data_IF_601333227257
#
_entry.id   IF_601333227257
#
_cell.length_a   1.000
_cell.length_b   1.000
_cell.length_c   1.000
_cell.angle_alpha   90.00
_cell.angle_beta   90.00
_cell.angle_gamma   90.00
#
_symmetry.space_group_name_H-M   'P 1'
#
loop_
_entity.id
_entity.type
_entity.pdbx_description
1 polymer ?
#
# COMPACT_ATOMS: atom_id res chain seq x y z
N UNK A 1 -49.77 -4.72 36.33
CA UNK A 1 -49.49 -5.55 35.33
C UNK A 1 -50.67 -5.18 34.12
N UNK A 2 -49.83 -4.42 33.53
CA UNK A 2 -50.50 -4.15 32.43
C UNK A 2 -49.28 -3.89 30.98
N UNK A 3 -49.21 -5.00 29.94
CA UNK A 3 -48.61 -4.75 29.27
C UNK A 3 -49.00 -4.01 28.33
N UNK A 4 -48.23 -2.90 27.83
CA UNK A 4 -48.37 -2.19 26.69
C UNK A 4 -48.13 -2.75 25.17
N UNK A 5 -48.75 -3.19 24.49
CA UNK A 5 -48.45 -3.39 23.52
C UNK A 5 -48.86 -1.86 22.31
N UNK A 6 -47.50 -1.76 22.17
CA UNK A 6 -46.54 -0.67 21.18
C UNK A 6 -47.24 -0.82 19.57
N UNK A 7 -48.78 -0.40 19.48
CA UNK A 7 -48.76 -0.70 17.81
C UNK A 7 -48.30 0.49 17.14
N UNK A 8 -47.24 -0.37 16.42
CA UNK A 8 -46.59 0.07 15.32
C UNK A 8 -47.10 1.06 14.48
N UNK A 9 -47.36 2.41 14.24
CA UNK A 9 -48.27 3.55 13.51
C UNK A 9 -48.19 3.04 11.80
N UNK A 10 -49.29 3.34 11.23
CA UNK A 10 -49.94 2.77 10.00
C UNK A 10 -48.39 3.45 9.16
N UNK A 11 -48.00 4.36 9.49
CA UNK A 11 -47.07 5.06 8.52
C UNK A 11 -45.63 4.05 8.28
N UNK A 12 -45.41 3.77 9.92
CA UNK A 12 -43.86 2.89 10.00
C UNK A 12 -44.19 1.24 9.56
N UNK A 13 -45.95 0.52 9.71
CA UNK A 13 -45.94 -0.13 8.68
C UNK A 13 -45.88 -0.63 6.93
N UNK A 14 -46.04 0.59 6.47
CA UNK A 14 -46.28 1.18 5.12
C UNK A 14 -44.73 0.75 4.59
N UNK A 15 -43.92 1.76 5.36
CA UNK A 15 -42.47 2.27 5.16
C UNK A 15 -41.32 0.10 5.73
N UNK A 16 -41.75 -0.32 6.43
CA UNK A 16 -41.83 -1.13 6.64
C UNK A 16 -42.34 -2.16 5.34
N UNK A 17 -43.13 -2.48 4.98
CA UNK A 17 -43.25 -3.34 4.11
C UNK A 17 -43.08 -3.03 2.65
N UNK A 18 -42.76 -1.98 2.17
CA UNK A 18 -42.07 -1.32 1.07
C UNK A 18 -40.75 -2.15 1.29
N UNK A 19 -40.12 -1.73 2.29
CA UNK A 19 -38.27 -2.01 2.18
C UNK A 19 -38.35 -3.51 2.11
N UNK A 20 -39.44 -4.65 2.90
CA UNK A 20 -38.86 -5.79 2.64
C UNK A 20 -39.29 -6.60 1.59
N UNK A 21 -40.22 -5.74 0.85
CA UNK A 21 -40.69 -5.98 -0.54
C UNK A 21 -40.09 -5.54 -1.48
N UNK A 22 -39.07 -4.51 -1.74
CA UNK A 22 -38.19 -4.29 -2.06
C UNK A 22 -37.07 -5.22 -2.13
N UNK A 23 -36.48 -5.62 -0.54
CA UNK A 23 -35.62 -6.62 -0.67
C UNK A 23 -35.68 -7.77 -0.93
N UNK A 24 -37.42 -8.13 -1.34
CA UNK A 24 -37.28 -9.17 -1.42
C UNK A 24 -37.74 -9.50 -3.00
N UNK A 25 -37.69 -8.48 -3.72
CA UNK A 25 -37.88 -8.39 -5.09
C UNK A 25 -36.35 -8.40 -5.90
N UNK A 26 -35.20 -7.74 -4.70
CA UNK A 26 -34.06 -7.51 -5.30
C UNK A 26 -33.59 -9.02 -5.15
N UNK A 27 -33.40 -9.73 -4.14
CA UNK A 27 -33.28 -10.72 -3.85
C UNK A 27 -33.51 -12.04 -4.92
N UNK A 28 -35.02 -11.73 -5.64
CA UNK A 28 -35.64 -12.54 -6.55
C UNK A 28 -34.78 -12.54 -7.85
N UNK A 29 -34.72 -11.03 -8.17
CA UNK A 29 -33.71 -10.54 -9.47
C UNK A 29 -32.08 -11.03 -9.25
N UNK A 30 -31.52 -10.97 -8.32
CA UNK A 30 -30.36 -11.63 -7.74
C UNK A 30 -30.44 -12.77 -7.85
N UNK A 31 -31.62 -13.97 -7.67
CA UNK A 31 -31.48 -15.21 -7.66
C UNK A 31 -31.53 -15.28 -9.83
N UNK A 32 -32.81 -14.51 -10.39
CA UNK A 32 -32.58 -14.71 -11.72
C UNK A 32 -31.65 -14.62 -12.60
N UNK A 33 -30.90 -13.23 -11.78
CA UNK A 33 -29.39 -13.15 -12.78
C UNK A 33 -28.68 -13.82 -12.53
N UNK A 34 -28.23 -14.48 -11.60
CA UNK A 34 -27.69 -15.59 -11.13
C UNK A 34 -27.72 -17.24 -12.27
N UNK A 35 -28.89 -17.44 -12.49
CA UNK A 35 -29.60 -18.41 -13.17
C UNK A 35 -29.31 -18.01 -14.76
N UNK A 36 -29.87 -16.53 -15.18
CA UNK A 36 -29.61 -15.73 -16.55
C UNK A 36 -27.72 -15.99 -17.04
N UNK A 37 -26.52 -16.12 -15.93
CA UNK A 37 -25.05 -15.93 -16.62
C UNK A 37 -24.87 -17.63 -17.37
N UNK A 38 -25.71 -18.35 -17.66
CA UNK A 38 -25.55 -19.20 -18.69
C UNK A 38 -25.98 -19.14 -20.63
N UNK A 39 -26.31 -17.77 -20.59
CA UNK A 39 -27.00 -17.88 -22.08
C UNK A 39 -26.12 -16.89 -22.65
N UNK A 40 -24.77 -17.17 -22.97
CA UNK A 40 -24.09 -15.99 -24.12
C UNK A 40 -23.44 -16.48 -24.91
N UNK A 41 -24.02 -17.00 -26.14
CA UNK A 41 -23.83 -17.81 -27.00
C UNK A 41 -22.25 -16.74 -27.53
N UNK A 42 -21.12 -17.30 -27.47
CA UNK A 42 -20.18 -17.16 -28.51
C UNK A 42 -18.74 -16.27 -28.40
N UNK A 43 -18.53 -16.11 -26.98
CA UNK A 43 -17.61 -15.18 -26.01
C UNK A 43 -16.51 -16.80 -25.16
N UNK A 44 -15.82 -17.03 -25.12
CA UNK A 44 -15.52 -18.14 -24.19
C UNK A 44 -14.72 -17.08 -22.57
N UNK A 45 -15.85 -17.51 -21.83
CA UNK A 45 -15.72 -16.35 -20.66
C UNK A 45 -14.99 -17.42 -19.39
N UNK A 46 -14.00 -17.30 -18.92
CA UNK A 46 -13.69 -17.34 -17.55
C UNK A 46 -14.93 -18.17 -16.65
N UNK A 47 -14.93 -19.16 -16.33
CA UNK A 47 -15.75 -19.77 -15.08
C UNK A 47 -16.16 -18.77 -14.13
N UNK A 48 -17.12 -18.55 -13.68
CA UNK A 48 -17.62 -17.94 -12.68
C UNK A 48 -17.79 -18.78 -11.40
N UNK A 49 -16.77 -17.83 -10.27
CA UNK A 49 -17.30 -18.88 -8.86
C UNK A 49 -18.53 -18.77 -8.49
N UNK A 50 -19.29 -19.55 -8.08
CA UNK A 50 -20.46 -19.83 -7.22
C UNK A 50 -20.14 -19.32 -6.08
N UNK A 51 -21.37 -19.14 -5.29
CA UNK A 51 -21.85 -18.32 -4.27
C UNK A 51 -21.67 -16.90 -4.11
N UNK A 52 -21.48 -16.22 -5.58
CA UNK A 52 -22.04 -14.60 -5.16
C UNK A 52 -23.46 -14.39 -4.28
N UNK A 53 -23.23 -13.31 -3.21
CA UNK A 53 -24.67 -12.68 -2.81
C UNK A 53 -24.74 -11.65 -3.66
N UNK A 54 -25.94 -11.01 -3.16
CA UNK A 54 -26.68 -9.63 -3.91
C UNK A 54 -25.62 -8.99 -3.19
N UNK A 55 -25.31 -7.46 -4.18
CA UNK A 55 -24.71 -6.25 -3.90
C UNK A 55 -22.66 -6.33 -3.27
N UNK A 56 -22.74 -7.69 -2.41
CA UNK A 56 -21.29 -7.84 -1.83
C UNK A 56 -20.36 -8.87 -2.87
N UNK A 57 -21.05 -9.67 -3.43
CA UNK A 57 -20.23 -10.52 -4.24
C UNK A 57 -19.73 -11.70 -3.53
N UNK A 58 -18.65 -11.51 -3.72
CA UNK A 58 -18.02 -13.06 -2.84
C UNK A 58 -17.24 -12.19 -1.61
N UNK A 59 -17.06 -10.84 -1.33
CA UNK A 59 -16.69 -10.56 0.09
C UNK A 59 -16.70 -11.39 1.48
N UNK A 60 -18.40 -11.69 1.39
CA UNK A 60 -18.70 -12.93 2.77
C UNK A 60 -17.76 -13.59 3.14
N UNK A 61 -17.03 -14.21 1.49
CA UNK A 61 -15.77 -15.40 1.43
C UNK A 61 -14.64 -14.62 1.73
N UNK A 62 -14.09 -13.98 1.48
CA UNK A 62 -12.81 -12.90 1.65
C UNK A 62 -12.31 -12.10 3.12
N UNK A 63 -13.55 -11.91 3.65
CA UNK A 63 -13.63 -10.70 4.95
C UNK A 63 -13.35 -11.48 6.44
N UNK A 64 -13.18 -12.97 5.98
CA UNK A 64 -13.03 -13.53 7.97
C UNK A 64 -11.42 -13.75 8.30
N UNK A 65 -11.40 -14.11 9.25
CA UNK A 65 -10.23 -14.53 9.93
C UNK A 65 -8.69 -15.44 8.84
N UNK A 66 -9.43 -16.19 7.61
CA UNK A 66 -8.74 -16.48 7.21
C UNK A 66 -7.99 -15.39 6.30
N UNK A 67 -6.98 -15.18 5.61
CA UNK A 67 -6.34 -14.37 4.64
C UNK A 67 -6.80 -14.35 3.09
N UNK A 68 -7.32 -13.21 2.38
CA UNK A 68 -7.91 -13.73 1.39
C UNK A 68 -7.01 -14.62 0.25
N UNK A 69 -5.57 -14.96 0.13
CA UNK A 69 -5.35 -15.25 -0.78
C UNK A 69 -5.03 -16.54 -0.70
N UNK A 70 -5.46 -17.16 0.82
CA UNK A 70 -5.40 -18.56 0.75
C UNK A 70 -7.05 -18.94 0.47
N UNK A 71 -8.08 -18.16 0.90
CA UNK A 71 -9.40 -18.63 0.46
C UNK A 71 -9.45 -18.80 -1.02
N UNK A 72 -9.00 -17.67 -1.82
CA UNK A 72 -8.82 -17.77 -3.31
C UNK A 72 -7.93 -18.86 -3.52
N UNK A 73 -7.18 -19.20 -3.29
CA UNK A 73 -6.32 -20.81 -3.24
C UNK A 73 -7.07 -21.38 -3.25
N UNK A 74 -7.71 -21.98 -2.54
CA UNK A 74 -9.01 -23.10 -2.04
C UNK A 74 -9.99 -23.12 -3.33
N UNK A 75 -10.56 -21.82 -3.47
CA UNK A 75 -11.25 -21.44 -4.55
C UNK A 75 -10.39 -22.17 -5.70
N UNK A 76 -9.37 -21.82 -6.27
CA UNK A 76 -8.70 -22.50 -7.46
C UNK A 76 -8.95 -23.75 -7.69
N UNK A 77 -8.73 -24.54 -6.66
CA UNK A 77 -8.77 -26.36 -6.37
C UNK A 77 -10.36 -26.45 -7.26
N UNK A 78 -11.47 -25.38 -7.11
CA UNK A 78 -12.76 -26.22 -7.41
C UNK A 78 -12.96 -25.40 -8.74
N UNK A 79 -12.63 -24.04 -9.04
CA UNK A 79 -12.99 -23.44 -10.40
C UNK A 79 -11.69 -23.24 -11.58
N UNK A 80 -10.62 -24.34 -11.16
CA UNK A 80 -9.23 -24.01 -11.97
C UNK A 80 -8.27 -22.95 -11.87
N UNK A 81 -7.64 -23.04 -12.75
CA UNK A 81 -6.16 -22.13 -12.95
C UNK A 81 -6.80 -20.60 -12.99
N UNK A 82 -7.69 -20.37 -13.58
CA UNK A 82 -8.12 -19.17 -13.96
C UNK A 82 -9.95 -18.80 -13.89
N UNK A 83 -10.30 -18.10 -13.20
CA UNK A 83 -11.87 -17.92 -13.02
C UNK A 83 -11.95 -16.69 -11.83
N UNK A 84 -13.07 -16.04 -12.46
CA UNK A 84 -13.91 -14.78 -11.71
C UNK A 84 -14.84 -14.65 -10.71
N UNK A 85 -14.56 -13.91 -9.87
CA UNK A 85 -15.11 -13.60 -8.64
C UNK A 85 -15.72 -11.93 -8.90
N UNK A 86 -16.18 -12.04 -7.73
CA UNK A 86 -16.85 -10.41 -7.91
C UNK A 86 -16.73 -9.98 -6.26
N UNK A 87 -15.89 -8.67 -6.41
CA UNK A 87 -15.73 -7.91 -5.33
C UNK A 87 -16.80 -6.69 -4.93
N UNK A 88 -17.49 -6.87 -4.54
CA UNK A 88 -18.65 -6.11 -4.34
C UNK A 88 -19.45 -6.02 -5.67
N UNK A 89 -19.93 -4.91 -6.47
CA UNK A 89 -20.20 -4.81 -8.13
C UNK A 89 -18.92 -4.93 -8.99
N UNK A 90 -17.52 -5.06 -8.80
CA UNK A 90 -16.42 -5.09 -9.07
C UNK A 90 -16.83 -6.57 -9.79
N UNK A 91 -16.01 -6.70 -10.99
CA UNK A 91 -16.20 -8.61 -11.43
C UNK A 91 -14.66 -7.99 -11.77
N UNK A 92 -13.79 -9.37 -10.78
CA UNK A 92 -12.45 -9.73 -10.40
C UNK A 92 -12.11 -11.06 -11.16
N UNK A 93 -11.13 -11.17 -11.85
CA UNK A 93 -10.44 -12.68 -12.69
C UNK A 93 -9.24 -12.86 -11.44
N UNK A 94 -9.06 -13.91 -10.76
CA UNK A 94 -8.16 -14.19 -10.26
C UNK A 94 -7.13 -15.88 -11.25
N UNK A 95 -5.95 -15.35 -10.84
CA UNK A 95 -5.29 -16.45 -11.49
C UNK A 95 -4.21 -17.33 -10.57
N UNK A 96 -4.26 -18.25 -10.72
CA UNK A 96 -3.61 -19.38 -9.77
C UNK A 96 -2.91 -20.60 -10.29
N UNK A 97 -2.05 -20.05 -11.31
CA UNK A 97 -1.61 -20.75 -11.79
C UNK A 97 -0.08 -20.20 -12.92
N UNK A 98 1.04 -20.69 -12.51
CA UNK A 98 2.21 -19.50 -13.31
C UNK A 98 1.86 -19.67 -14.71
N UNK A 99 1.74 -20.10 -15.87
CA UNK A 99 1.71 -20.33 -16.81
C UNK A 99 0.61 -19.14 -16.89
N UNK A 100 -0.48 -19.02 -16.58
CA UNK A 100 -1.19 -17.96 -16.79
C UNK A 100 -0.89 -16.68 -16.41
N UNK A 101 -0.01 -16.65 -15.13
CA UNK A 101 0.52 -15.25 -14.70
C UNK A 101 1.82 -15.02 -15.56
N UNK A 102 2.52 -15.89 -15.86
CA UNK A 102 3.14 -15.39 -17.04
C UNK A 102 2.32 -14.84 -17.93
N UNK A 103 1.18 -15.70 -18.80
CA UNK A 103 0.40 -14.95 -20.23
C UNK A 103 0.12 -13.25 -19.59
N UNK A 104 -0.41 -13.27 -18.03
CA UNK A 104 -0.61 -11.82 -18.00
C UNK A 104 0.58 -11.05 -17.71
N UNK A 105 1.23 -11.57 -17.26
CA UNK A 105 2.85 -10.15 -16.44
C UNK A 105 3.55 -10.13 -17.82
N UNK A 106 3.52 -11.06 -18.87
CA UNK A 106 4.91 -11.00 -19.94
C UNK A 106 3.95 -10.97 -21.40
N UNK A 107 3.24 -11.42 -21.71
CA UNK A 107 2.49 -11.72 -23.02
C UNK A 107 1.94 -10.76 -23.40
N UNK A 108 0.88 -10.07 -22.25
CA UNK A 108 -0.33 -9.03 -22.29
C UNK A 108 -0.27 -8.42 -20.79
N UNK A 109 1.04 -8.08 -20.64
CA UNK A 109 2.02 -7.09 -19.71
C UNK A 109 1.37 -5.47 -19.36
N UNK A 110 0.66 -5.36 -20.49
CA UNK A 110 0.94 -3.76 -21.44
C UNK A 110 -0.69 -3.86 -21.25
N UNK A 111 -1.45 -4.52 -21.66
CA UNK A 111 -3.00 -4.34 -21.13
C UNK A 111 -3.49 -4.57 -20.19
N UNK A 112 -2.96 -5.11 -18.79
CA UNK A 112 -3.13 -5.73 -17.74
C UNK A 112 -1.92 -4.54 -16.62
N UNK A 113 -1.51 -3.64 -17.27
CA UNK A 113 -0.06 -3.29 -16.55
C UNK A 113 -1.11 -1.87 -15.28
N UNK A 114 -2.70 -0.93 -15.95
CA UNK A 114 -2.99 -0.32 -15.24
C UNK A 114 -3.65 -0.69 -14.03
N UNK A 115 -3.47 -0.21 -12.76
CA UNK A 115 -4.00 -0.15 -11.33
C UNK A 115 -4.90 0.24 -11.02
N UNK A 116 -6.08 -0.82 -10.77
CA UNK A 116 -7.92 -0.77 -10.54
C UNK A 116 -7.72 0.52 -9.57
N UNK A 117 -9.03 1.68 -9.91
CA UNK A 117 -8.67 2.37 -8.65
C UNK A 117 -9.45 2.29 -7.49
N UNK A 118 -8.72 2.33 -6.45
CA UNK A 118 -9.18 2.54 -4.58
C UNK A 118 -8.94 3.66 -4.26
N UNK A 119 -10.11 3.74 -2.81
CA UNK A 119 -9.82 4.55 -2.11
C UNK A 119 -8.50 5.76 -1.78
N UNK A 120 -7.84 4.73 -1.31
CA UNK A 120 -6.01 4.43 -0.95
C UNK A 120 -5.05 4.91 -2.30
N UNK A 121 -5.80 4.89 -3.37
CA UNK A 121 -5.15 5.32 -4.11
C UNK A 121 -5.28 6.68 -4.58
N UNK A 122 -5.96 7.10 -4.48
CA UNK A 122 -6.84 8.57 -4.74
C UNK A 122 -6.62 9.75 -3.50
N UNK A 123 -6.60 9.16 -2.18
CA UNK A 123 -6.52 9.91 -1.13
C UNK A 123 -5.28 9.72 -0.75
N UNK A 124 -3.99 8.78 -1.09
CA UNK A 124 -2.99 8.68 -0.40
C UNK A 124 -1.89 8.69 -1.05
N UNK A 125 -2.49 8.38 -2.74
CA UNK A 125 -1.24 8.06 -3.94
C UNK A 125 -1.30 9.45 -4.90
N UNK A 126 -1.50 10.67 -4.34
CA UNK A 126 -0.87 12.18 -4.84
C UNK A 126 -1.67 12.03 -5.54
N UNK A 127 -3.29 12.18 -5.70
CA UNK A 127 -4.35 12.13 -6.90
C UNK A 127 -3.64 11.20 -8.18
N UNK A 128 -2.76 9.91 -8.35
CA UNK A 128 -2.30 9.31 -9.26
C UNK A 128 -0.82 10.14 -9.67
N UNK A 129 -0.26 10.53 -8.72
CA UNK A 129 1.31 10.64 -9.23
C UNK A 129 2.38 9.75 -8.41
N UNK A 130 1.61 8.79 -7.25
CA UNK A 130 2.31 7.82 -6.74
C UNK A 130 2.76 6.67 -7.39
N UNK A 131 3.70 6.64 -7.98
CA UNK A 131 3.89 5.57 -9.01
C UNK A 131 3.38 3.84 -8.97
N UNK A 132 3.33 3.75 -7.72
CA UNK A 132 2.92 2.31 -7.09
C UNK A 132 1.92 2.00 -7.66
N UNK A 133 1.26 3.10 -7.58
CA UNK A 133 -0.56 3.27 -7.30
C UNK A 133 -1.25 3.70 -8.89
N UNK A 134 -0.45 4.48 -9.37
CA UNK A 134 -1.10 5.18 -10.73
C UNK A 134 -1.59 4.22 -11.51
N UNK A 135 -2.41 4.43 -12.64
CA UNK A 135 -2.42 4.13 -13.61
C UNK A 135 -1.58 3.97 -15.13
N UNK A 136 -1.13 2.84 -15.53
CA UNK A 136 -0.62 3.55 -16.69
C UNK A 136 -0.89 4.21 -17.75
N UNK A 137 0.22 4.77 -17.95
CA UNK A 137 0.48 5.82 -19.39
C UNK A 137 1.78 6.46 -19.00
N UNK A 138 1.91 7.91 -20.10
CA UNK A 138 3.23 8.32 -20.52
C UNK A 138 3.73 8.78 -19.07
N UNK A 139 2.93 9.38 -18.34
CA UNK A 139 3.69 9.62 -16.85
C UNK A 139 4.45 8.50 -16.19
N UNK A 140 3.26 7.51 -16.14
CA UNK A 140 3.77 6.52 -15.05
C UNK A 140 5.51 5.76 -15.84
N UNK A 141 5.17 5.46 -17.47
CA UNK A 141 6.57 5.29 -17.77
C UNK A 141 7.66 6.23 -17.55
N UNK A 142 7.53 7.10 -17.62
CA UNK A 142 8.61 8.36 -17.51
C UNK A 142 9.27 8.06 -16.41
N UNK A 143 7.93 8.11 -15.19
CA UNK A 143 9.09 7.97 -13.62
C UNK A 143 9.21 6.73 -13.72
N UNK A 144 8.65 5.77 -14.20
CA UNK A 144 9.33 4.50 -13.63
C UNK A 144 11.07 4.44 -14.37
N UNK A 145 11.23 4.84 -16.15
CA UNK A 145 12.16 5.05 -16.33
C UNK A 145 12.94 5.81 -15.47
N UNK A 146 12.75 6.73 -14.62
CA UNK A 146 13.87 7.65 -13.99
C UNK A 146 14.23 6.76 -12.88
N UNK A 147 13.51 6.17 -11.89
CA UNK A 147 13.43 5.57 -10.85
C UNK A 147 14.56 4.06 -11.31
N UNK A 148 14.50 3.94 -12.63
CA UNK A 148 15.31 2.16 -12.81
C UNK A 148 16.26 2.96 -13.19
N UNK A 149 16.65 3.67 -13.49
CA UNK A 149 17.78 4.58 -13.96
C UNK A 149 18.74 4.86 -12.72
N UNK A 150 18.30 5.91 -12.20
CA UNK A 150 18.76 6.83 -11.25
C UNK A 150 18.42 6.16 -9.74
N UNK A 151 17.72 5.01 -9.43
CA UNK A 151 17.81 4.84 -8.18
C UNK A 151 18.13 2.87 -7.91
N UNK A 152 17.77 2.57 -9.75
CA UNK A 152 17.54 0.44 -9.17
C UNK A 152 18.65 -0.01 -10.34
N UNK A 153 19.15 0.79 -11.04
CA UNK A 153 20.19 0.51 -11.69
C UNK A 153 21.48 -0.20 -11.76
N UNK A 154 22.30 -1.32 -12.15
CA UNK A 154 23.04 -1.76 -11.51
C UNK A 154 24.52 -1.06 -10.97
N UNK A 155 24.88 0.08 -11.36
CA UNK A 155 25.71 1.12 -11.20
C UNK A 155 25.04 1.38 -9.75
N UNK A 156 24.20 2.19 -9.39
CA UNK A 156 23.67 2.53 -8.28
C UNK A 156 23.54 1.29 -7.36
N UNK A 157 22.69 0.20 -7.37
CA UNK A 157 22.88 -1.09 -6.97
C UNK A 157 24.58 -1.09 -5.60
N UNK A 158 25.72 -1.09 -6.85
CA UNK A 158 27.10 -0.69 -5.99
C UNK A 158 27.33 -0.09 -5.27
N UNK A 159 26.86 1.25 -5.42
CA UNK A 159 27.00 2.52 -4.63
C UNK A 159 26.27 2.39 -3.21
N UNK A 160 25.47 1.87 -3.38
CA UNK A 160 24.23 1.44 -2.19
C UNK A 160 24.55 0.33 -1.67
N UNK A 161 25.31 -0.43 -1.99
CA UNK A 161 26.05 -1.75 -1.31
C UNK A 161 26.68 -1.47 0.06
N UNK A 162 27.24 -0.99 0.02
CA UNK A 162 28.50 0.09 1.23
C UNK A 162 27.54 0.51 2.48
N UNK A 163 26.26 0.94 1.76
CA UNK A 163 25.39 2.04 2.72
C UNK A 163 24.35 0.08 3.78
N UNK A 164 24.42 -0.57 2.46
CA UNK A 164 23.30 -1.59 3.13
C UNK A 164 24.02 -2.42 4.10
N UNK A 165 25.36 -2.96 3.84
CA UNK A 165 26.82 -3.28 4.62
C UNK A 165 27.19 -2.95 6.05
N UNK A 166 26.76 -1.60 5.95
CA UNK A 166 27.04 -0.58 7.12
C UNK A 166 25.49 -0.38 7.72
N UNK A 167 24.57 -0.50 7.19
CA UNK A 167 23.60 -0.60 8.21
C UNK A 167 23.44 -1.88 8.58
N UNK A 168 23.41 -3.17 8.14
CA UNK A 168 23.32 -4.58 8.88
C UNK A 168 24.29 -4.81 9.64
N UNK A 169 25.77 -4.12 9.30
CA UNK A 169 26.93 -4.18 10.70
C UNK A 169 26.22 -3.31 12.11
N UNK A 170 25.56 -2.12 11.77
CA UNK A 170 25.43 -1.31 12.80
C UNK A 170 24.19 -2.10 13.61
N UNK A 171 23.47 -2.61 12.81
CA UNK A 171 22.44 -3.24 13.54
C UNK A 171 22.80 -4.33 14.13
N UNK A 172 23.52 -5.60 13.48
CA UNK A 172 24.25 -6.77 14.32
C UNK A 172 25.20 -6.48 16.04
N UNK A 173 25.89 -5.05 15.39
CA UNK A 173 26.69 -4.46 16.98
C UNK A 173 25.89 -4.31 18.38
N UNK A 174 24.49 -3.55 17.27
CA UNK A 174 23.53 -3.01 18.55
C UNK A 174 22.74 -4.18 19.05
N UNK A 175 22.48 -4.88 18.43
CA UNK A 175 21.87 -6.53 18.86
C UNK A 175 22.86 -6.99 20.07
N UNK A 176 23.66 -7.20 19.47
CA UNK A 176 24.94 -7.95 20.37
C UNK A 176 24.87 -7.33 21.55
N UNK A 177 25.08 -5.67 21.59
CA UNK A 177 25.35 -4.80 22.93
C UNK A 177 24.16 -5.08 23.41
N UNK A 178 22.27 -5.08 23.06
CA UNK A 178 21.28 -5.43 24.34
C UNK A 178 21.47 -6.46 24.82
N UNK A 179 21.85 -7.58 23.82
CA UNK A 179 22.34 -9.07 24.97
C UNK A 179 23.12 -9.31 25.42
N UNK A 180 24.18 -8.36 25.47
CA UNK A 180 25.09 -8.77 26.64
C UNK A 180 25.52 -7.26 27.75
N UNK A 181 24.68 -6.28 27.50
CA UNK A 181 24.35 -5.22 28.82
C UNK A 181 23.56 -6.32 29.50
N UNK A 182 22.50 -6.55 29.49
CA UNK A 182 21.87 -7.48 30.32
C UNK A 182 22.19 -8.30 31.10
N UNK A 183 23.61 -8.93 30.62
CA UNK A 183 24.55 -9.52 32.01
C UNK A 183 25.49 -9.09 32.90
N UNK A 184 25.81 -7.32 33.09
CA UNK A 184 26.50 -6.46 33.75
C UNK A 184 25.77 -6.03 34.98
N UNK A 185 24.25 -6.07 34.86
CA UNK A 185 23.35 -5.74 35.93
C UNK A 185 23.46 -6.87 37.17
N UNK A 186 24.11 -7.83 36.81
CA UNK A 186 23.64 -9.22 37.70
C UNK A 186 24.92 -9.65 38.34
N UNK A 187 26.22 -8.94 37.84
CA UNK A 187 27.28 -9.71 38.46
C UNK A 187 27.34 -9.55 39.94
N UNK A 188 26.39 -9.18 40.67
CA UNK A 188 26.12 -8.60 42.15
C UNK A 188 25.89 -9.82 43.11
N UNK A 189 25.58 -10.79 42.41
CA UNK A 189 24.64 -12.38 43.26
C UNK A 189 25.18 -13.20 42.45
N UNK A 190 25.41 -14.26 42.90
CA UNK A 190 25.83 -15.89 42.76
C UNK A 190 24.68 -16.72 42.27
N UNK A 191 24.70 -16.66 40.90
CA UNK A 191 24.15 -17.34 40.11
C UNK A 191 24.52 -17.12 38.20
N UNK A 192 25.60 -17.98 37.54
CA UNK A 192 25.45 -17.77 35.80
C UNK A 192 24.20 -18.81 35.26
N UNK A 193 22.88 -18.09 35.55
CA UNK A 193 22.03 -18.10 34.63
C UNK A 193 22.08 -17.61 33.49
N UNK A 194 22.69 -18.24 32.17
CA UNK A 194 22.79 -17.74 30.51
C UNK A 194 20.95 -17.18 30.54
N UNK A 195 20.74 -16.05 30.86
CA UNK A 195 19.86 -15.04 30.51
C UNK A 195 19.63 -14.89 28.86
N UNK A 196 18.49 -15.64 28.28
CA UNK A 196 18.41 -15.36 26.95
C UNK A 196 17.51 -14.69 26.97
N UNK A 197 17.92 -13.11 26.64
CA UNK A 197 17.28 -12.01 25.81
C UNK A 197 16.59 -12.44 24.62
N UNK A 198 15.02 -12.28 24.62
CA UNK A 198 13.85 -12.50 23.87
C UNK A 198 13.75 -10.96 23.30
N UNK A 199 14.39 -11.07 21.98
CA UNK A 199 14.47 -9.87 21.05
C UNK A 199 13.24 -10.40 20.26
N UNK A 200 12.40 -8.82 19.93
CA UNK A 200 11.36 -8.83 18.48
C UNK A 200 12.02 -9.05 17.23
N UNK A 201 12.12 -9.85 16.54
CA UNK A 201 12.67 -10.02 15.06
C UNK A 201 11.77 -9.14 14.29
N UNK A 202 10.85 -8.97 14.34
CA UNK A 202 9.84 -8.35 13.56
C UNK A 202 10.07 -6.98 13.64
N UNK A 203 10.01 -6.10 15.32
CA UNK A 203 10.52 -5.00 15.16
C UNK A 203 11.82 -4.62 14.53
N UNK A 204 12.55 -5.09 14.96
CA UNK A 204 14.18 -5.31 14.49
C UNK A 204 14.17 -5.42 13.02
N UNK A 205 13.78 -6.34 11.78
CA UNK A 205 13.51 -6.06 10.28
C UNK A 205 13.15 -5.26 9.94
N UNK A 206 11.72 -4.81 10.32
CA UNK A 206 11.49 -3.37 10.09
C UNK A 206 12.03 -2.48 10.55
N UNK A 207 12.44 -1.99 11.45
CA UNK A 207 13.56 -1.29 11.97
C UNK A 207 14.59 -0.95 10.86
N UNK A 208 15.15 -1.92 10.81
CA UNK A 208 16.69 -2.32 9.81
C UNK A 208 16.11 -1.62 8.70
N UNK A 209 14.89 -2.51 8.07
CA UNK A 209 14.63 -2.31 6.32
C UNK A 209 13.95 -0.67 6.00
N UNK A 210 13.60 -0.08 7.39
CA UNK A 210 12.81 1.46 7.13
C UNK A 210 14.11 2.01 7.35
N UNK A 211 15.41 2.20 8.05
CA UNK A 211 16.16 2.97 8.12
C UNK A 211 16.67 3.56 7.34
N UNK A 212 17.32 1.80 6.20
CA UNK A 212 18.10 2.05 5.17
C UNK A 212 17.29 2.57 3.80
N UNK A 213 15.63 2.48 4.03
CA UNK A 213 15.18 3.37 2.91
C UNK A 213 15.02 4.57 3.01
N UNK A 214 14.79 5.12 3.98
CA UNK A 214 15.34 6.81 4.95
C UNK A 214 16.67 7.07 4.19
N UNK A 215 17.76 6.21 4.65
CA UNK A 215 19.36 7.01 4.37
C UNK A 215 18.87 6.82 2.81
N UNK A 216 18.55 5.84 1.75
CA UNK A 216 18.62 5.79 0.58
C UNK A 216 17.96 7.02 -0.51
N UNK A 217 16.33 7.10 0.49
CA UNK A 217 15.66 8.21 -0.42
C UNK A 217 15.90 9.63 0.00
N UNK A 218 16.30 9.73 1.30
CA UNK A 218 16.35 11.08 2.21
C UNK A 218 16.96 11.98 2.47
N UNK A 219 18.16 10.82 2.65
CA UNK A 219 19.48 10.77 3.50
C UNK A 219 19.50 11.06 4.99
N UNK A 220 18.59 10.54 5.58
CA UNK A 220 17.74 10.96 6.75
C UNK A 220 18.50 9.02 7.78
N UNK A 221 18.84 8.92 8.96
CA UNK A 221 19.06 8.49 9.55
C UNK A 221 18.58 8.46 10.74
N UNK A 222 17.82 7.60 10.89
CA UNK A 222 16.80 6.91 12.34
C UNK A 222 17.79 6.71 13.15
N UNK A 223 18.47 7.93 13.65
CA UNK A 223 18.78 7.84 14.90
C UNK A 223 17.67 8.06 16.15
N UNK A 224 19.02 7.13 16.99
CA UNK A 224 18.16 6.75 18.44
C UNK A 224 18.31 7.76 19.26
N UNK A 225 17.84 8.89 19.10
CA UNK A 225 17.70 10.15 20.04
C UNK A 225 16.11 9.67 21.31
N UNK A 226 16.84 9.50 22.20
CA UNK A 226 15.74 9.63 23.24
C UNK A 226 14.69 9.93 23.27
N UNK A 227 13.24 9.94 23.38
CA UNK A 227 12.17 10.49 23.84
C UNK A 227 11.26 11.06 22.58
N UNK A 228 10.70 10.34 21.81
CA UNK A 228 9.26 11.16 21.60
C UNK A 228 9.13 11.37 19.96
N UNK A 229 9.85 12.03 19.15
CA UNK A 229 9.98 12.69 18.06
C UNK A 229 9.79 11.77 16.74
N UNK A 230 10.62 10.75 17.23
CA UNK A 230 11.05 9.64 16.18
C UNK A 230 9.99 8.44 16.21
N UNK A 231 9.52 8.16 17.05
CA UNK A 231 8.48 7.40 16.91
C UNK A 231 7.38 8.13 16.45
N UNK A 232 6.93 9.13 16.43
CA UNK A 232 5.67 9.99 15.38
C UNK A 232 6.00 9.79 13.97
N UNK A 233 7.33 9.57 13.56
CA UNK A 233 7.17 9.00 12.24
C UNK A 233 7.04 7.69 11.99
N UNK A 234 7.32 6.91 13.16
CA UNK A 234 7.40 5.74 12.59
C UNK A 234 6.28 5.25 12.23
N UNK A 235 5.18 5.55 13.16
CA UNK A 235 3.65 5.34 13.29
C UNK A 235 2.74 5.48 12.18
N UNK A 236 3.32 7.02 11.94
CA UNK A 236 2.61 7.33 10.94
C UNK A 236 3.09 6.87 9.44
N UNK A 237 4.34 6.18 8.99
CA UNK A 237 4.52 5.52 8.46
C UNK A 237 3.86 4.08 8.10
N UNK A 238 3.99 3.40 9.28
CA UNK A 238 3.08 2.07 9.46
C UNK A 238 1.83 2.09 9.10
N UNK A 239 0.99 3.35 9.51
CA UNK A 239 -0.28 3.67 9.48
C UNK A 239 -1.01 4.37 8.14
N UNK A 240 0.27 4.57 7.21
CA UNK A 240 0.51 4.58 5.85
C UNK A 240 0.26 3.57 4.98
N UNK A 241 1.33 2.53 5.76
CA UNK A 241 1.89 1.25 5.26
C UNK A 241 -0.22 0.46 4.92
N UNK A 242 -0.18 0.25 6.31
CA UNK A 242 -1.60 -0.14 6.54
C UNK A 242 -2.94 0.67 6.35
N UNK A 243 -2.61 1.36 6.21
CA UNK A 243 -4.34 2.06 5.50
C UNK A 243 -3.67 1.65 3.57
N UNK A 244 -2.88 2.09 3.04
CA UNK A 244 -2.56 2.10 1.89
C UNK A 244 -2.68 1.10 1.23
N UNK A 245 -2.87 -0.43 2.15
CA UNK A 245 -3.10 -2.01 1.89
C UNK A 245 -4.37 -2.11 1.86
N UNK A 246 -5.18 -1.40 2.70
CA UNK A 246 -6.40 -1.48 3.14
C UNK A 246 -7.54 -1.30 1.88
N UNK A 247 -7.98 -2.53 2.01
CA UNK A 247 -9.63 -2.94 0.99
C UNK A 247 -10.87 -2.53 1.34
N UNK A 248 -11.52 -1.10 1.74
CA UNK A 248 -12.83 -0.61 2.26
C UNK A 248 -13.79 -0.88 1.66
N UNK A 249 -14.76 -0.44 2.00
CA UNK A 249 -16.45 -0.86 1.66
C UNK A 249 -16.86 -0.13 -0.07
N UNK A 250 -15.91 0.75 0.25
CA UNK A 250 -16.57 2.43 -0.97
C UNK A 250 -15.33 1.54 -2.38
N UNK A 251 -14.69 0.69 -1.83
CA UNK A 251 -14.12 0.06 -3.03
C UNK A 251 -14.75 -0.79 -3.82
N UNK A 252 -15.61 -1.51 -2.82
CA UNK A 252 -16.44 -2.79 -3.49
C UNK A 252 -17.52 -1.94 -3.60
N UNK A 253 -18.01 -1.13 -3.08
CA UNK A 253 -19.59 -0.36 -3.46
C UNK A 253 -19.20 1.04 -3.14
N UNK A 254 -18.75 1.49 -4.37
CA UNK A 254 -18.78 3.14 -4.49
C UNK A 254 -19.48 4.07 -4.16
N UNK A 255 -20.70 3.45 -4.18
CA UNK A 255 -22.47 4.25 -4.01
C UNK A 255 -22.36 4.48 -2.47
N UNK A 256 -21.59 3.61 -1.54
CA UNK A 256 -21.28 4.18 0.33
C UNK A 256 -20.73 4.44 0.32
N UNK A 257 -19.56 5.25 -0.47
CA UNK A 257 -18.14 5.99 -0.20
C UNK A 257 -18.58 7.09 1.07
N UNK A 258 -19.81 7.69 1.03
CA UNK A 258 -20.17 9.26 1.59
C UNK A 258 -20.49 8.76 3.14
N UNK A 259 -21.08 7.11 3.34
CA UNK A 259 -20.82 6.58 4.86
C UNK A 259 -19.23 6.45 5.41
N UNK A 260 -18.14 6.30 4.74
CA UNK A 260 -16.91 5.91 5.43
C UNK A 260 -16.85 4.96 6.89
N UNK A 261 -17.99 4.00 6.27
CA UNK A 261 -17.69 2.88 7.22
C UNK A 261 -16.57 2.17 7.56
N UNK A 262 -16.18 2.66 8.70
CA UNK A 262 -15.05 2.08 9.97
C UNK A 262 -14.05 3.24 9.79
N UNK A 263 -14.38 4.74 9.60
CA UNK A 263 -13.70 5.80 9.54
C UNK A 263 -12.42 5.56 8.94
N UNK A 264 -12.09 4.95 7.70
CA UNK A 264 -10.66 4.75 7.27
C UNK A 264 -10.84 5.97 6.12
N UNK A 265 -11.54 6.52 5.48
CA UNK A 265 -11.12 7.48 4.89
C UNK A 265 -10.78 8.63 5.58
N UNK A 266 -11.55 8.81 6.58
CA UNK A 266 -10.37 9.94 7.35
C UNK A 266 -9.63 10.22 7.99
N UNK A 267 -9.22 8.84 8.06
CA UNK A 267 -8.08 7.87 9.08
C UNK A 267 -6.96 8.45 7.52
N UNK A 268 -7.36 8.03 6.39
CA UNK A 268 -6.37 8.04 5.24
C UNK A 268 -5.99 9.19 5.17
N UNK A 269 -6.79 10.55 5.51
CA UNK A 269 -7.06 11.85 4.96
C UNK A 269 -5.80 12.37 6.28
N UNK A 270 -5.76 11.90 7.29
CA UNK A 270 -5.13 12.57 8.56
C UNK A 270 -3.73 11.72 8.33
N UNK A 271 -3.51 10.56 8.04
CA UNK A 271 -2.30 10.28 7.52
C UNK A 271 -1.47 10.22 6.36
N UNK A 272 -2.40 10.80 5.59
CA UNK A 272 -1.79 11.34 4.07
C UNK A 272 -1.31 12.77 4.42
N UNK A 273 -2.22 13.64 4.89
CA UNK A 273 -1.56 14.98 5.40
C UNK A 273 0.08 14.85 5.92
N UNK A 274 0.05 13.71 7.05
CA UNK A 274 1.45 13.72 8.09
C UNK A 274 2.16 13.28 7.07
N UNK A 275 2.12 12.52 6.65
CA UNK A 275 3.56 12.08 5.59
C UNK A 275 3.44 13.19 4.43
N UNK A 276 2.69 13.68 4.03
CA UNK A 276 3.16 14.73 3.02
C UNK A 276 3.84 16.21 3.57
N UNK A 277 3.28 16.43 4.80
CA UNK A 277 4.10 17.28 5.45
C UNK A 277 5.61 16.78 5.71
N UNK A 278 5.39 15.80 6.86
CA UNK A 278 7.03 15.08 6.70
C UNK A 278 8.15 14.79 5.14
N UNK A 279 7.42 14.86 4.09
CA UNK A 279 7.95 14.50 2.73
C UNK A 279 8.29 16.25 2.46
N UNK A 280 7.64 16.62 2.70
CA UNK A 280 7.79 18.27 2.43
C UNK A 280 8.89 18.82 3.44
N UNK A 281 8.45 18.73 4.64
CA UNK A 281 10.48 19.29 5.41
C UNK A 281 11.20 18.58 5.05
N UNK A 282 11.23 17.57 4.40
CA UNK A 282 12.44 16.87 3.43
C UNK A 282 12.94 17.88 2.53
N UNK A 283 12.04 17.74 1.85
CA UNK A 283 12.21 18.79 0.50
C UNK A 283 12.86 19.74 0.30
N UNK A 284 12.23 20.61 1.59
CA UNK A 284 12.52 21.76 1.58
C UNK A 284 13.91 21.84 2.24
N UNK A 285 14.38 20.91 3.19
CA UNK A 285 15.38 21.05 3.61
C UNK A 285 16.71 20.26 2.46
N UNK A 286 16.49 19.36 1.41
CA UNK A 286 17.35 19.36 0.43
C UNK A 286 17.72 20.47 -0.70
N UNK A 287 16.55 21.26 -0.54
CA UNK A 287 16.31 22.53 -1.59
C UNK A 287 16.90 23.84 -1.09
N UNK A 288 17.05 23.92 0.66
CA UNK A 288 17.46 24.77 1.04
C UNK A 288 19.09 24.50 0.86
N UNK A 289 19.84 23.15 1.30
CA UNK A 289 21.07 22.88 1.23
C UNK A 289 22.13 22.89 -0.78
N UNK A 290 21.16 23.24 -1.35
CA UNK A 290 21.25 23.24 -3.44
C UNK A 290 22.61 24.43 -2.92
N UNK A 291 23.25 24.68 -3.44
CA UNK A 291 24.59 25.19 -4.49
C UNK A 291 23.93 25.30 -5.39
N UNK A 292 23.72 26.86 -5.63
CA UNK A 292 23.35 27.47 -6.74
C UNK A 292 23.97 26.67 -8.33
N UNK A 293 23.94 26.19 -9.35
CA UNK A 293 24.39 25.56 -10.31
C UNK A 293 25.56 25.91 -10.50
N UNK A 294 27.16 25.35 -10.65
CA UNK A 294 28.13 25.47 -10.84
C UNK A 294 28.91 24.46 -12.41
N UNK A 295 29.58 25.32 -12.79
CA UNK A 295 29.19 24.74 -14.07
C UNK A 295 29.91 23.34 -14.86
N UNK A 296 29.77 22.44 -13.40
CA UNK A 296 30.24 20.91 -13.91
C UNK A 296 29.03 20.38 -14.04
N UNK A 297 27.98 20.35 -14.88
CA UNK A 297 26.61 20.03 -15.55
C UNK A 297 26.83 18.48 -15.40
N UNK A 298 27.27 17.70 -14.60
CA UNK A 298 27.65 15.98 -14.27
C UNK A 298 26.24 16.04 -14.00
N UNK A 299 25.48 14.99 -14.01
CA UNK A 299 24.37 13.93 -12.92
C UNK A 299 25.46 13.46 -11.92
N UNK A 300 25.46 13.80 -10.28
CA UNK A 300 25.73 13.17 -9.07
C UNK A 300 25.33 11.68 -9.00
N UNK A 301 26.17 10.86 -9.34
CA UNK A 301 25.36 9.75 -8.69
C UNK A 301 24.76 9.68 -7.64
N UNK A 302 24.40 9.13 -6.90
CA UNK A 302 23.58 8.70 -5.37
C UNK A 302 25.31 8.21 -4.40
N UNK A 303 25.33 9.69 -3.59
CA UNK A 303 27.01 9.17 -2.65
C UNK A 303 26.24 10.02 -1.26
N UNK A 304 25.24 8.80 -0.36
CA UNK A 304 25.25 9.37 0.25
C UNK A 304 26.12 9.52 1.40
N UNK A 305 27.23 8.94 1.67
CA UNK A 305 28.51 9.45 2.39
C UNK A 305 29.11 10.95 1.76
N UNK A 306 28.34 12.04 0.49
CA UNK A 306 28.55 12.85 0.56
C UNK A 306 27.30 14.13 0.19
N UNK A 307 26.47 13.48 1.06
CA UNK A 307 25.19 13.88 1.18
C UNK A 307 24.00 14.39 0.10
N UNK A 308 24.00 13.14 -0.68
CA UNK A 308 23.56 12.92 -2.04
C UNK A 308 22.54 12.20 -1.80
N UNK A 309 21.38 12.10 -1.64
CA UNK A 309 20.11 10.95 -1.80
C UNK A 309 19.78 10.99 -3.29
N UNK A 310 18.91 9.99 -3.30
CA UNK A 310 17.36 10.20 -4.38
C UNK A 310 17.00 11.19 -4.50
N UNK A 311 15.97 11.66 -3.30
CA UNK A 311 15.13 13.26 -3.71
C UNK A 311 16.27 14.40 -4.27
N UNK A 312 17.37 14.04 -3.56
CA UNK A 312 18.37 15.12 -4.56
C UNK A 312 18.83 15.04 -5.75
N UNK A 313 18.57 13.71 -6.25
CA UNK A 313 18.97 13.39 -7.38
C UNK A 313 17.91 13.54 -8.49
N UNK A 314 16.03 13.42 -7.89
CA UNK A 314 15.37 13.83 -8.60
C UNK A 314 15.22 15.26 -8.92
N UNK A 315 15.64 16.41 -8.09
CA UNK A 315 15.45 17.98 -8.12
C UNK A 315 15.86 18.19 -9.20
N UNK A 316 17.14 18.38 -9.63
CA UNK A 316 17.64 18.82 -11.08
C UNK A 316 16.40 17.82 -12.41
N UNK A 317 16.52 16.95 -12.22
CA UNK A 317 15.33 15.94 -13.33
C UNK A 317 14.49 16.28 -13.39
N UNK A 318 13.84 16.88 -12.48
CA UNK A 318 12.25 17.22 -12.80
C UNK A 318 12.65 19.08 -12.98
N UNK A 319 13.01 19.85 -12.61
CA UNK A 319 13.52 21.19 -13.25
C UNK A 319 13.50 21.11 -14.75
N UNK A 320 14.34 20.43 -15.31
CA UNK A 320 14.73 20.30 -16.64
C UNK A 320 13.65 19.79 -17.85
N UNK A 321 12.62 18.57 -16.75
CA UNK A 321 11.64 18.11 -17.76
C UNK A 321 10.39 18.62 -17.83
N UNK A 322 9.91 19.49 -19.16
CA UNK A 322 8.37 19.77 -19.09
C UNK A 322 7.54 19.20 -19.19
N UNK A 323 7.28 18.01 -20.18
CA UNK A 323 7.03 17.00 -20.28
C UNK A 323 6.15 16.30 -19.27
N UNK A 324 6.93 15.51 -18.40
CA UNK A 324 7.00 15.44 -16.64
C UNK A 324 6.01 16.66 -16.04
N UNK A 325 6.44 17.67 -15.91
CA UNK A 325 5.84 19.06 -15.17
C UNK A 325 4.04 19.06 -15.60
N UNK A 326 3.86 18.86 -17.10
CA UNK A 326 2.69 18.97 -17.65
C UNK A 326 1.51 17.92 -16.86
N UNK A 327 2.05 17.05 -16.05
CA UNK A 327 0.90 16.18 -15.09
C UNK A 327 0.90 16.74 -13.86
N UNK A 328 2.22 16.65 -13.38
CA UNK A 328 1.88 17.37 -11.91
C UNK A 328 2.84 17.88 -11.79
N UNK A 329 3.18 19.16 -10.51
CA UNK A 329 4.38 20.20 -10.01
C UNK A 329 5.73 19.03 -10.12
N UNK A 330 6.66 19.66 -10.07
CA UNK A 330 7.74 18.93 -9.45
C UNK A 330 7.80 18.36 -8.41
N UNK A 331 7.41 19.45 -6.91
CA UNK A 331 7.21 18.88 -5.91
C UNK A 331 6.73 17.93 -5.79
N UNK A 332 4.95 17.77 -5.99
CA UNK A 332 4.71 16.46 -5.52
C UNK A 332 5.03 15.35 -6.22
N UNK A 333 5.86 15.61 -7.41
CA UNK A 333 6.39 14.44 -8.42
C UNK A 333 7.50 13.79 -7.66
N UNK A 334 8.14 14.94 -6.90
CA UNK A 334 9.63 14.28 -5.98
C UNK A 334 8.88 14.23 -4.69
N UNK A 335 7.81 14.01 -4.33
CA UNK A 335 7.41 13.62 -2.85
C UNK A 335 6.63 12.06 -3.27
N UNK A 336 5.82 12.15 -4.06
CA UNK A 336 5.07 11.22 -4.41
C UNK A 336 5.68 9.86 -4.67
N UNK A 337 7.42 10.40 -5.56
CA UNK A 337 7.94 9.46 -5.68
C UNK A 337 9.34 8.80 -4.90
N UNK A 338 9.43 9.61 -4.08
CA UNK A 338 9.97 9.31 -2.27
C UNK A 338 9.42 9.01 -1.29
N UNK A 339 7.92 8.72 -1.79
CA UNK A 339 7.33 7.79 -0.72
C UNK A 339 7.20 6.15 -0.93
#
# INVERSE_FOLDING_TARGET
MEMSSSLLSTPTIVITTIIALAVSLYYISGLRNIRSGQTGRGKKMVPSAGGSWPLIGHLHLLGGSIPPHIVLAEMADNYGAMFAVKLGIRQTVVVSTWEMAKECLTTNDRALATRPRSLSSEVMGYNGAFVGLSPYGPYWSQIRKIITRELLSSHQLELLRQVCESEVLGWMKDMYKECTSTERDIIGLTRTTVRTTKVDMKRRFGDLALNMMLRIIVGTEYTKADGGVNDGMKFLIRDFIELAGRFVASDALPFLSWLDLGGYQAAMKRTSRGIDRLLQEWLDEHKSRRKPKGEDGAMNPIIINRGQDFMDVMLPILEDDQDIQSYYDADTINKATCL
#
